data_IF_150540982748
#
_entry.id   IF_150540982748
#
_cell.length_a   1.000
_cell.length_b   1.000
_cell.length_c   1.000
_cell.angle_alpha   90.00
_cell.angle_beta   90.00
_cell.angle_gamma   90.00
#
_symmetry.space_group_name_H-M   'P 1'
#
loop_
_entity.id
_entity.type
_entity.pdbx_description
1 polymer ?
#
# COMPACT_ATOMS: atom_id res chain seq x y z
N UNK A 1 -13.05 -12.79 -0.96
CA UNK A 1 -14.02 -11.13 -0.94
C UNK A 1 -12.26 -10.53 -1.72
N UNK A 2 -10.87 -10.45 -1.24
CA UNK A 2 -10.16 -9.69 -1.43
C UNK A 2 -10.07 -9.84 -2.89
N UNK A 3 -9.75 -10.87 -4.06
CA UNK A 3 -9.44 -11.01 -5.25
C UNK A 3 -9.83 -9.87 -6.53
N UNK A 4 -11.58 -9.72 -5.75
CA UNK A 4 -12.56 -8.63 -6.96
C UNK A 4 -11.96 -7.21 -6.70
N UNK A 5 -11.05 -6.71 -5.44
CA UNK A 5 -10.58 -5.35 -5.96
C UNK A 5 -9.77 -4.86 -6.66
N UNK A 6 -8.72 -5.99 -7.66
CA UNK A 6 -7.78 -5.58 -8.12
C UNK A 6 -8.78 -5.48 -9.67
N UNK A 7 -10.29 -5.79 -9.82
CA UNK A 7 -11.05 -5.65 -10.88
C UNK A 7 -12.06 -4.67 -11.16
N UNK A 8 -12.53 -3.80 -9.61
CA UNK A 8 -12.85 -3.00 -9.49
C UNK A 8 -12.74 -1.50 -10.18
N UNK A 9 -11.69 -1.40 -9.92
CA UNK A 9 -10.79 -0.05 -9.97
C UNK A 9 -11.49 0.73 -8.78
N UNK A 10 -11.44 0.41 -8.01
CA UNK A 10 -12.28 0.87 -6.85
C UNK A 10 -11.48 1.92 -5.99
N UNK A 11 -11.17 2.91 -5.67
CA UNK A 11 -10.56 4.14 -3.97
C UNK A 11 -10.74 3.68 -2.95
N UNK A 12 -10.03 2.83 -2.63
CA UNK A 12 -10.22 2.43 -1.10
C UNK A 12 -9.59 3.08 0.09
N UNK A 13 -9.07 4.24 -0.36
CA UNK A 13 -8.56 4.82 0.25
C UNK A 13 -7.49 5.96 -0.26
N UNK A 14 -7.39 7.43 -0.29
CA UNK A 14 -6.70 8.25 -0.57
C UNK A 14 -6.01 9.05 0.72
N UNK A 15 -4.48 9.34 0.53
CA UNK A 15 -4.02 10.16 1.45
C UNK A 15 -3.05 11.08 1.23
N UNK A 16 -3.41 12.74 1.05
CA UNK A 16 -2.43 13.36 1.04
C UNK A 16 -1.51 13.88 1.68
N UNK A 17 -0.50 14.13 1.42
CA UNK A 17 0.69 14.72 2.19
C UNK A 17 1.47 15.85 1.15
N UNK A 18 2.56 16.56 2.13
CA UNK A 18 3.58 17.74 1.21
C UNK A 18 4.40 17.02 0.98
N UNK A 19 5.01 15.82 1.56
CA UNK A 19 6.45 15.71 1.14
C UNK A 19 6.68 13.78 1.04
N UNK A 20 5.40 13.46 0.33
CA UNK A 20 5.66 12.03 -0.31
C UNK A 20 6.77 11.03 0.44
N UNK A 21 7.28 10.83 1.48
CA UNK A 21 7.95 10.16 2.63
C UNK A 21 7.60 8.56 2.81
N UNK A 22 8.81 8.04 3.26
CA UNK A 22 8.79 6.74 3.68
C UNK A 22 8.10 6.41 4.87
N UNK A 23 7.93 7.54 5.44
CA UNK A 23 6.85 7.68 6.67
C UNK A 23 5.67 8.05 6.28
N UNK A 24 5.14 8.73 5.51
CA UNK A 24 4.09 8.89 4.89
C UNK A 24 3.29 7.20 4.13
N UNK A 25 3.90 6.68 3.93
CA UNK A 25 3.09 5.36 3.00
C UNK A 25 3.27 4.28 4.19
N UNK A 26 3.69 4.32 5.08
CA UNK A 26 4.18 3.90 7.07
C UNK A 26 2.65 3.75 7.24
N UNK A 27 2.30 5.26 7.39
CA UNK A 27 1.05 5.77 7.80
C UNK A 27 -0.02 5.03 6.85
N UNK A 28 -0.13 5.63 5.91
CA UNK A 28 -1.16 5.23 5.03
C UNK A 28 -1.14 3.67 4.76
N UNK A 29 -0.16 2.74 5.03
CA UNK A 29 -0.12 1.13 4.38
C UNK A 29 -0.71 1.04 5.81
N UNK A 30 -0.78 0.94 7.16
CA UNK A 30 -1.16 0.75 8.37
C UNK A 30 -2.73 1.19 8.64
N UNK A 31 -3.20 2.17 7.80
CA UNK A 31 -4.49 2.44 7.65
C UNK A 31 -5.03 1.74 6.86
N UNK A 32 -5.07 1.34 5.67
CA UNK A 32 -5.30 0.67 4.60
C UNK A 32 -5.70 -0.97 4.92
N UNK A 33 -4.05 -1.83 6.05
CA UNK A 33 -4.25 -2.76 6.45
C UNK A 33 -5.52 -2.74 7.32
N UNK A 34 -6.14 -2.37 8.07
CA UNK A 34 -6.67 -2.24 9.57
C UNK A 34 -8.11 -2.75 8.54
N UNK A 35 -8.36 -2.55 7.13
CA UNK A 35 -9.73 -2.86 6.15
C UNK A 35 -9.46 -4.47 5.50
N UNK A 36 -8.11 -4.69 5.91
CA UNK A 36 -7.66 -6.39 4.92
C UNK A 36 -7.45 -6.86 5.80
N UNK A 37 -8.42 -8.37 5.56
CA UNK A 37 -8.78 -9.52 6.07
C UNK A 37 -7.21 -10.49 6.00
N UNK A 38 -6.13 -10.36 5.41
CA UNK A 38 -4.76 -10.50 4.78
C UNK A 38 -4.03 -9.84 4.64
N UNK A 39 -2.26 -10.20 4.83
CA UNK A 39 -1.29 -9.55 4.47
C UNK A 39 -1.29 -9.40 2.47
N UNK A 40 -1.68 -8.51 1.86
CA UNK A 40 -1.63 -8.43 0.73
C UNK A 40 -0.15 -8.28 0.27
N UNK A 41 -0.51 -8.73 -1.50
CA UNK A 41 0.60 -8.30 -2.34
C UNK A 41 0.37 -7.03 -2.55
N UNK A 42 1.29 -5.63 -2.32
CA UNK A 42 1.02 -4.51 -2.88
C UNK A 42 1.68 -4.08 -4.21
N UNK A 43 0.85 -3.73 -5.12
CA UNK A 43 1.47 -3.83 -6.02
C UNK A 43 2.08 -1.28 -6.60
N UNK A 44 3.20 -1.72 -6.80
CA UNK A 44 3.78 -0.07 -6.74
C UNK A 44 4.20 -0.07 -8.59
N UNK A 45 4.18 1.82 -8.33
CA UNK A 45 4.41 2.66 -9.71
C UNK A 45 6.47 2.58 -9.44
N UNK A 46 7.02 1.18 -8.76
CA UNK A 46 8.63 1.84 -8.37
C UNK A 46 9.06 3.23 -7.57
N UNK A 47 8.18 3.90 -7.04
CA UNK A 47 8.38 4.83 -5.68
C UNK A 47 9.69 4.47 -4.77
N UNK A 48 10.76 5.14 -4.46
CA UNK A 48 11.61 4.66 -3.94
C UNK A 48 11.81 4.35 -2.52
N UNK A 49 10.21 5.28 -1.78
CA UNK A 49 9.37 5.44 -0.69
C UNK A 49 9.29 4.09 -0.53
N UNK A 50 8.32 3.48 -1.72
CA UNK A 50 7.68 2.19 -1.18
C UNK A 50 8.73 0.86 -0.22
N UNK A 51 10.06 0.05 -1.14
CA UNK A 51 10.50 -0.56 -1.11
C UNK A 51 11.26 -0.85 0.54
N UNK A 52 11.42 0.36 1.24
CA UNK A 52 12.26 -0.33 2.32
C UNK A 52 10.99 -0.21 3.58
N UNK A 53 9.81 0.83 2.96
CA UNK A 53 8.89 0.91 3.85
C UNK A 53 7.83 -0.53 4.20
N UNK A 54 7.43 -1.27 3.10
CA UNK A 54 6.92 -2.48 3.01
C UNK A 54 7.08 -3.70 3.33
N UNK A 55 8.64 -3.98 3.11
CA UNK A 55 9.33 -4.65 3.59
C UNK A 55 9.80 -4.39 5.32
N UNK A 56 9.70 -3.21 5.70
CA UNK A 56 9.67 -2.80 7.37
C UNK A 56 8.45 -3.19 7.92
N UNK A 57 7.16 -3.25 7.17
CA UNK A 57 5.73 -3.85 7.60
C UNK A 57 5.64 -5.27 7.29
N UNK A 58 6.31 -5.85 7.04
CA UNK A 58 6.77 -7.54 6.46
C UNK A 58 5.32 -7.66 5.27
N UNK A 59 5.94 -7.22 4.27
CA UNK A 59 4.43 -6.96 3.37
C UNK A 59 5.05 -7.42 1.95
N UNK A 60 4.72 -8.28 1.33
CA UNK A 60 5.44 -8.39 -0.21
C UNK A 60 4.79 -7.41 -1.23
N UNK A 61 5.94 -7.23 -2.16
CA UNK A 61 5.64 -5.96 -3.33
C UNK A 61 5.96 -6.39 -4.35
N UNK A 62 5.40 -6.21 -5.63
CA UNK A 62 5.80 -5.99 -6.51
C UNK A 62 5.43 -4.77 -7.61
N UNK A 63 6.04 -4.63 -8.89
CA UNK A 63 6.03 -3.58 -9.61
C UNK A 63 5.27 -4.07 -10.52
N UNK A 64 4.10 -3.19 -11.10
CA UNK A 64 3.63 -2.64 -11.94
C UNK A 64 3.66 -2.13 -13.49
#
# INVERSE_FOLDING_TARGET
MLQQLLDSWEIVGVMVTEWRTSMDVIKFAREILKYCENKPVIKTDRGPWYRWTLQRLGLKHEYE
#
